data_IF_244681589406
#
_entry.id   IF_244681589406
#
_cell.length_a   1.000
_cell.length_b   1.000
_cell.length_c   1.000
_cell.angle_alpha   90.00
_cell.angle_beta   90.00
_cell.angle_gamma   90.00
#
_symmetry.space_group_name_H-M   'P 1'
#
loop_
_entity.id
_entity.type
_entity.pdbx_description
1 polymer ?
#
# COMPACT_ATOMS: atom_id res chain seq x y z
N UNK A 1 7.92 -3.65 20.18
CA UNK A 1 8.94 -3.22 18.95
C UNK A 1 9.64 -1.51 19.71
N UNK A 2 10.81 -2.03 19.50
CA UNK A 2 11.75 -0.94 20.09
C UNK A 2 11.93 0.40 19.46
N UNK A 3 11.94 1.33 18.97
CA UNK A 3 11.95 2.75 18.46
C UNK A 3 13.52 2.48 17.70
N UNK A 4 14.12 1.70 18.21
CA UNK A 4 15.87 1.19 17.43
C UNK A 4 15.65 0.46 16.41
N UNK A 5 14.62 -0.82 16.75
CA UNK A 5 14.75 -1.68 15.36
C UNK A 5 13.86 -0.80 14.52
N UNK A 6 13.17 -0.28 14.43
CA UNK A 6 12.26 0.29 13.03
C UNK A 6 13.36 1.21 12.35
N UNK A 7 14.51 2.38 13.55
CA UNK A 7 15.08 2.66 12.62
C UNK A 7 16.33 2.03 12.20
N UNK A 8 16.84 0.72 12.58
CA UNK A 8 17.66 -0.56 11.68
C UNK A 8 16.86 -0.76 10.35
N UNK A 9 15.61 -0.88 10.33
CA UNK A 9 14.51 -0.87 9.13
C UNK A 9 14.26 0.00 7.96
N UNK A 10 14.24 0.65 8.62
CA UNK A 10 14.03 2.08 7.42
C UNK A 10 15.66 2.00 6.70
N UNK A 11 16.50 1.91 7.88
CA UNK A 11 17.68 2.36 6.97
C UNK A 11 18.30 1.00 6.04
N UNK A 12 17.76 0.06 5.59
CA UNK A 12 17.56 -0.96 4.54
C UNK A 12 16.88 -0.24 3.08
N UNK A 13 15.90 0.85 3.41
CA UNK A 13 15.41 1.45 1.90
C UNK A 13 16.43 3.06 1.63
N UNK A 14 15.74 3.33 0.71
CA UNK A 14 16.80 4.52 -0.09
C UNK A 14 16.03 5.63 0.22
N UNK A 15 15.86 6.17 1.64
CA UNK A 15 15.16 7.24 2.13
C UNK A 15 16.28 8.75 2.24
N UNK A 16 15.32 9.87 1.86
CA UNK A 16 15.92 10.96 1.34
C UNK A 16 16.23 11.91 2.80
N UNK A 17 17.56 12.65 3.26
CA UNK A 17 16.66 13.06 4.41
C UNK A 17 17.07 12.08 5.99
N UNK A 18 17.57 12.41 6.99
CA UNK A 18 17.41 12.13 8.30
C UNK A 18 15.69 11.62 9.26
N UNK A 19 16.41 10.62 9.30
CA UNK A 19 14.73 10.49 10.23
C UNK A 19 14.69 11.37 11.64
N UNK A 20 14.14 11.66 12.03
CA UNK A 20 13.50 12.16 13.34
C UNK A 20 12.76 11.58 14.12
N UNK A 21 11.54 10.99 13.75
CA UNK A 21 10.52 9.81 14.35
C UNK A 21 9.78 9.35 13.53
N UNK A 22 9.28 8.02 14.59
CA UNK A 22 8.68 6.76 13.69
C UNK A 22 7.70 6.49 15.12
N UNK A 23 6.47 6.76 14.05
CA UNK A 23 5.42 7.07 15.26
C UNK A 23 4.37 5.97 14.71
N UNK A 24 3.37 5.03 15.56
CA UNK A 24 2.24 4.58 14.88
C UNK A 24 1.54 5.55 13.93
N UNK A 25 1.01 5.07 12.84
CA UNK A 25 -0.22 5.59 12.00
C UNK A 25 -1.09 4.44 11.34
N UNK A 26 -2.48 5.08 12.11
CA UNK A 26 -3.64 4.87 11.59
C UNK A 26 -4.03 3.74 12.72
N UNK A 27 -5.54 3.06 12.69
CA UNK A 27 -5.80 1.83 12.87
C UNK A 27 -5.98 0.59 12.07
N UNK A 28 -5.03 0.38 11.20
CA UNK A 28 -4.93 -0.34 9.86
C UNK A 28 -5.44 -1.61 10.88
N UNK A 29 -6.57 -2.91 10.37
CA UNK A 29 -6.40 -3.97 10.68
C UNK A 29 -5.39 -5.09 10.52
N UNK A 30 -4.86 -5.43 9.24
CA UNK A 30 -4.20 -6.40 8.52
C UNK A 30 -2.61 -5.76 8.59
N UNK A 31 -1.87 -4.48 8.40
CA UNK A 31 -0.97 -3.93 8.31
C UNK A 31 -0.36 -3.04 9.79
N UNK A 32 0.77 -3.50 10.26
CA UNK A 32 1.82 -2.27 11.16
C UNK A 32 2.17 -1.41 10.56
N UNK A 33 1.64 -0.06 10.48
CA UNK A 33 1.79 0.74 9.81
C UNK A 33 1.93 2.26 10.68
N UNK A 34 3.30 2.75 10.43
CA UNK A 34 4.17 3.58 10.62
C UNK A 34 4.86 5.07 9.50
N UNK A 35 4.22 6.41 10.36
CA UNK A 35 4.88 7.48 10.03
C UNK A 35 6.06 7.34 10.45
N UNK A 36 6.93 7.77 9.53
CA UNK A 36 8.18 8.17 9.55
C UNK A 36 8.37 9.87 9.27
N UNK A 37 8.62 10.45 9.86
CA UNK A 37 9.16 11.82 9.85
C UNK A 37 10.73 12.43 9.61
N UNK A 38 11.14 13.23 9.00
CA UNK A 38 12.64 13.75 8.33
C UNK A 38 12.59 14.82 8.90
N UNK A 39 13.69 15.30 9.89
CA UNK A 39 14.61 16.26 9.80
C UNK A 39 14.32 17.55 8.84
N UNK A 40 14.79 17.50 7.89
CA UNK A 40 14.97 18.01 6.15
C UNK A 40 13.73 18.93 6.21
N UNK A 41 13.28 20.05 6.18
CA UNK A 41 11.82 20.56 5.49
C UNK A 41 11.79 20.27 4.31
N UNK A 42 12.75 19.81 3.59
CA UNK A 42 12.98 19.63 2.06
C UNK A 42 12.45 18.32 1.69
N UNK A 43 12.82 17.46 2.96
CA UNK A 43 12.68 15.96 2.40
C UNK A 43 11.03 15.40 2.82
N UNK A 44 11.22 14.32 1.90
CA UNK A 44 9.92 13.16 2.42
C UNK A 44 9.67 12.98 3.69
N UNK A 45 8.52 12.94 4.09
CA UNK A 45 8.03 11.90 5.04
C UNK A 45 7.50 10.99 4.54
N UNK A 46 7.83 9.76 5.24
CA UNK A 46 7.35 8.33 4.68
C UNK A 46 6.80 7.38 5.35
N UNK A 47 5.60 6.69 4.65
CA UNK A 47 5.34 5.63 5.23
C UNK A 47 6.26 3.88 5.44
N UNK A 48 6.09 3.27 6.93
CA UNK A 48 7.16 2.05 6.79
C UNK A 48 5.81 0.75 6.97
N UNK A 49 5.60 -0.09 6.86
CA UNK A 49 4.83 -0.89 6.55
C UNK A 49 5.24 -2.07 7.32
N UNK A 50 4.47 -2.92 8.05
CA UNK A 50 5.34 -4.52 8.36
C UNK A 50 3.83 -4.87 7.55
N UNK A 51 3.84 -5.84 6.66
CA UNK A 51 3.82 -6.50 6.09
C UNK A 51 3.31 -7.59 6.79
N UNK A 52 1.21 -8.21 6.43
CA UNK A 52 1.19 -9.47 7.52
C UNK A 52 1.11 -10.25 6.52
N UNK A 53 2.13 -11.37 6.35
CA UNK A 53 2.46 -12.22 5.71
C UNK A 53 1.85 -13.49 5.46
N UNK A 54 1.31 -13.45 6.86
CA UNK A 54 -0.14 -14.59 7.24
C UNK A 54 -1.16 -14.61 6.07
N UNK A 55 -1.09 -13.06 5.89
CA UNK A 55 -2.62 -12.87 5.47
C UNK A 55 -1.96 -12.91 3.40
N UNK A 56 -0.67 -12.21 3.50
CA UNK A 56 0.18 -11.79 2.13
C UNK A 56 1.39 -12.50 1.82
N UNK A 57 0.39 -14.31 1.54
CA UNK A 57 1.49 -15.25 1.64
C UNK A 57 2.61 -15.15 0.76
N UNK A 58 2.27 -14.81 -1.00
CA UNK A 58 3.63 -13.82 -1.64
C UNK A 58 3.87 -12.28 -1.53
N UNK A 59 4.58 -12.39 -0.91
CA UNK A 59 5.07 -10.96 -0.76
C UNK A 59 5.88 -10.63 -1.95
N UNK A 60 6.72 -11.12 -2.60
CA UNK A 60 6.97 -10.49 -3.86
C UNK A 60 6.15 -10.74 -5.14
N UNK A 61 5.16 -11.46 -5.00
CA UNK A 61 4.02 -11.33 -5.81
C UNK A 61 3.25 -10.03 -5.75
N UNK A 62 2.93 -10.00 -4.24
CA UNK A 62 2.74 -8.58 -4.07
C UNK A 62 3.39 -7.61 -4.17
N UNK A 63 4.58 -7.33 -3.76
CA UNK A 63 4.91 -6.31 -4.39
C UNK A 63 5.54 -5.93 -5.78
N UNK A 64 5.60 -7.19 -6.77
CA UNK A 64 5.29 -7.20 -8.07
C UNK A 64 3.74 -6.32 -8.87
N UNK A 65 2.86 -7.23 -8.03
CA UNK A 65 1.65 -6.31 -8.44
C UNK A 65 1.55 -4.80 -8.26
N UNK A 66 2.01 -4.48 -7.21
CA UNK A 66 2.34 -2.89 -6.48
C UNK A 66 2.73 -2.33 -7.74
N UNK A 67 3.90 -2.79 -7.83
CA UNK A 67 5.04 -2.48 -8.70
C UNK A 67 4.64 -1.65 -10.58
N UNK A 68 4.30 -2.91 -10.78
CA UNK A 68 3.29 -3.11 -12.30
C UNK A 68 2.28 -1.70 -12.53
N UNK A 69 1.34 -1.76 -11.26
CA UNK A 69 -0.02 -0.42 -11.43
C UNK A 69 0.88 0.41 -10.81
N UNK A 70 1.27 0.31 -9.72
CA UNK A 70 1.87 1.52 -9.98
C UNK A 70 2.75 2.93 -11.02
N UNK A 71 3.89 1.80 -11.10
CA UNK A 71 4.25 2.43 -12.90
C UNK A 71 3.21 2.74 -13.95
N UNK A 72 2.38 1.73 -14.00
CA UNK A 72 1.38 1.71 -14.94
C UNK A 72 0.80 3.20 -15.03
N UNK A 73 0.25 3.32 -14.19
CA UNK A 73 -0.73 4.62 -13.31
C UNK A 73 0.22 6.04 -13.69
N UNK A 74 1.47 6.07 -13.40
CA UNK A 74 2.50 6.92 -13.24
C UNK A 74 2.48 7.64 -14.77
N UNK A 75 3.15 6.66 -15.62
CA UNK A 75 2.96 6.71 -16.82
C UNK A 75 1.86 7.11 -17.52
N UNK A 76 0.80 6.46 -17.51
CA UNK A 76 -0.84 7.28 -17.98
C UNK A 76 -0.60 8.73 -17.09
N UNK A 77 -0.32 9.05 -16.39
CA UNK A 77 -0.31 10.73 -15.64
C UNK A 77 0.30 11.52 -16.35
N UNK A 78 1.52 10.94 -16.04
CA UNK A 78 2.80 11.64 -17.45
C UNK A 78 2.22 11.97 -18.83
N UNK A 79 1.32 10.96 -19.46
CA UNK A 79 1.62 10.99 -20.83
C UNK A 79 -0.27 12.27 -20.97
N UNK A 80 -0.53 12.26 -20.27
CA UNK A 80 -1.87 13.48 -19.92
C UNK A 80 -1.47 14.72 -19.21
N UNK A 81 -0.05 14.40 -18.78
CA UNK A 81 0.71 16.12 -18.82
C UNK A 81 -0.35 16.54 -17.37
N UNK A 82 0.03 15.57 -16.77
CA UNK A 82 -1.11 15.51 -14.99
C UNK A 82 0.34 16.41 -14.19
N UNK A 83 -0.37 17.35 -13.06
CA UNK A 83 0.87 18.09 -12.33
C UNK A 83 0.33 17.07 -10.60
N UNK A 84 1.52 17.31 -9.78
CA UNK A 84 1.30 16.71 -8.32
C UNK A 84 1.23 14.94 -8.93
N UNK A 85 1.71 14.16 -9.90
CA UNK A 85 1.95 13.27 -9.59
C UNK A 85 2.41 12.36 -8.52
N UNK A 86 3.15 12.76 -7.48
CA UNK A 86 3.52 11.81 -5.92
C UNK A 86 2.36 12.13 -5.44
N UNK A 87 1.48 12.91 -5.45
CA UNK A 87 -0.18 12.84 -4.84
C UNK A 87 -0.85 12.38 -5.11
N UNK A 88 -0.97 11.66 -6.40
CA UNK A 88 -1.76 10.94 -7.36
C UNK A 88 -1.72 9.07 -7.02
N UNK A 89 -0.10 9.18 -7.00
CA UNK A 89 0.20 7.65 -6.94
C UNK A 89 1.37 7.42 -6.25
N UNK A 90 1.18 6.45 -5.31
CA UNK A 90 2.51 5.89 -4.37
C UNK A 90 3.51 5.84 -5.22
N UNK A 91 4.50 5.76 -4.44
CA UNK A 91 5.91 5.80 -4.52
C UNK A 91 6.88 4.79 -3.31
N UNK A 92 6.75 3.78 -3.87
CA UNK A 92 7.94 2.48 -3.13
C UNK A 92 9.12 2.52 -3.67
N UNK A 93 9.72 2.66 -2.04
CA UNK A 93 11.34 3.00 -2.32
C UNK A 93 11.89 2.16 -2.06
N UNK A 94 13.05 2.19 -2.66
CA UNK A 94 13.92 0.44 -3.10
C UNK A 94 14.47 0.31 -1.97
N UNK A 95 14.96 -1.07 -1.47
CA UNK A 95 16.08 -1.02 -0.82
C UNK A 95 17.30 -1.07 -1.60
N UNK A 96 18.90 -1.29 -1.10
CA UNK A 96 20.10 -1.26 -1.95
C UNK A 96 20.33 -2.04 -3.00
N UNK A 97 19.36 -3.67 -2.78
CA UNK A 97 19.10 -4.67 -3.64
C UNK A 97 18.13 -4.38 -4.73
N UNK A 98 17.62 -2.94 -5.02
CA UNK A 98 16.12 -2.74 -5.86
C UNK A 98 15.19 -3.25 -6.02
N UNK A 99 14.95 -4.22 -4.32
CA UNK A 99 13.72 -4.65 -3.64
C UNK A 99 12.83 -3.87 -3.42
N UNK A 100 11.76 -3.51 -3.40
CA UNK A 100 10.64 -2.72 -2.45
C UNK A 100 10.13 -3.36 -1.62
N UNK A 101 10.62 -4.29 -1.03
CA UNK A 101 10.79 -4.84 0.62
C UNK A 101 11.69 -5.44 0.91
N UNK A 102 11.94 -5.32 2.23
CA UNK A 102 12.62 -6.19 2.96
C UNK A 102 12.07 -6.78 3.80
N UNK A 103 13.20 -8.45 3.93
CA UNK A 103 12.79 -9.71 5.11
C UNK A 103 14.23 -9.43 6.32
N UNK A 104 13.80 -8.82 7.59
CA UNK A 104 14.24 -9.29 8.58
C UNK A 104 14.54 -10.25 9.31
N UNK A 105 14.35 -11.20 9.20
CA UNK A 105 14.66 -12.91 8.97
C UNK A 105 13.29 -13.32 9.76
N UNK A 106 12.09 -12.39 10.37
CA UNK A 106 10.94 -13.15 10.78
C UNK A 106 9.70 -12.22 9.99
N UNK A 107 9.80 -10.77 9.74
CA UNK A 107 8.79 -9.76 9.02
C UNK A 107 9.41 -9.27 7.63
N UNK A 108 8.63 -9.05 6.83
CA UNK A 108 8.54 -8.44 5.80
C UNK A 108 7.86 -6.43 5.60
N UNK A 109 9.02 -5.62 5.65
CA UNK A 109 8.88 -4.27 5.47
C UNK A 109 8.83 -4.12 4.21
N UNK A 110 7.86 -2.48 4.16
CA UNK A 110 7.82 -1.70 2.99
C UNK A 110 8.10 -0.44 3.54
N UNK A 111 8.75 0.60 2.37
CA UNK A 111 8.62 2.23 2.79
C UNK A 111 7.69 3.00 1.52
N UNK A 112 7.02 3.32 1.26
CA UNK A 112 6.74 4.42 0.65
C UNK A 112 6.95 5.95 0.78
N UNK A 113 6.63 6.88 -0.03
CA UNK A 113 6.16 7.79 0.45
C UNK A 113 5.11 8.60 1.45
N UNK A 114 5.54 9.30 1.71
CA UNK A 114 3.81 9.86 2.58
C UNK A 114 3.41 10.93 2.38
N UNK A 115 2.15 10.67 1.48
CA UNK A 115 1.42 12.24 0.73
C UNK A 115 0.74 12.72 2.34
N UNK A 116 0.93 14.13 2.11
CA UNK A 116 0.55 15.38 3.44
C UNK A 116 -0.77 15.61 2.81
N UNK A 117 -1.36 16.26 3.78
CA UNK A 117 -2.90 17.43 3.38
C UNK A 117 -3.46 16.06 3.37
N UNK A 118 -3.56 14.67 3.30
CA UNK A 118 -4.45 13.49 3.51
C UNK A 118 -5.43 13.75 4.74
N UNK A 119 -6.65 13.66 4.24
CA UNK A 119 -7.41 13.06 5.70
C UNK A 119 -8.47 11.90 5.44
N UNK A 120 -8.17 11.03 6.71
CA UNK A 120 -9.19 10.00 6.40
C UNK A 120 -10.51 10.50 7.06
N UNK A 121 -11.88 10.01 6.44
CA UNK A 121 -13.12 9.98 6.75
C UNK A 121 -13.91 8.70 7.40
N UNK A 122 -13.96 8.51 8.59
CA UNK A 122 -14.86 7.09 9.09
C UNK A 122 -16.09 7.16 8.46
N UNK A 123 -16.99 8.04 8.55
CA UNK A 123 -18.05 8.13 7.91
C UNK A 123 -18.40 8.77 7.11
N UNK A 124 -19.20 8.43 5.90
CA UNK A 124 -19.40 8.97 4.44
C UNK A 124 -20.72 9.62 4.84
N UNK A 125 -21.02 10.49 3.71
CA UNK A 125 -22.13 11.29 3.54
C UNK A 125 -22.53 10.81 1.66
N UNK A 126 -23.94 11.56 0.65
CA UNK A 126 -23.68 11.43 -0.14
C UNK A 126 -22.72 11.75 -1.33
N UNK A 127 -22.65 12.80 -0.64
CA UNK A 127 -21.28 13.64 -1.84
C UNK A 127 -19.70 12.80 -1.62
N UNK A 128 -19.63 12.33 -0.14
CA UNK A 128 -18.29 11.40 -0.36
C UNK A 128 -18.54 10.28 -0.99
N UNK A 129 -19.50 9.59 -1.05
CA UNK A 129 -19.75 8.55 -1.62
C UNK A 129 -19.80 8.49 -3.05
N UNK A 130 -20.14 9.21 -4.01
CA UNK A 130 -19.90 9.97 -5.21
C UNK A 130 -18.33 9.72 -5.47
N UNK A 131 -17.64 10.45 -4.36
CA UNK A 131 -16.33 11.26 -4.87
C UNK A 131 -15.73 9.47 -4.55
N UNK A 132 -15.72 9.08 -3.85
CA UNK A 132 -15.58 7.71 -3.67
C UNK A 132 -15.41 6.67 -4.73
N UNK A 133 -16.47 6.48 -5.30
CA UNK A 133 -17.42 5.64 -6.53
C UNK A 133 -16.54 6.62 -8.17
N UNK A 134 -16.46 7.72 -7.83
CA UNK A 134 -15.57 8.51 -9.18
C UNK A 134 -14.43 7.92 -9.13
N UNK A 135 -13.49 7.76 -7.93
CA UNK A 135 -12.25 7.39 -7.95
C UNK A 135 -11.42 5.98 -8.12
N UNK A 136 -12.68 5.43 -7.53
CA UNK A 136 -12.56 3.49 -8.10
C UNK A 136 -13.11 3.87 -9.62
N UNK A 137 -14.13 3.98 -10.00
CA UNK A 137 -14.22 4.22 -11.40
C UNK A 137 -13.18 4.62 -12.62
N UNK A 138 -12.19 5.80 -11.76
CA UNK A 138 -11.11 6.59 -12.38
C UNK A 138 -10.13 5.12 -12.31
N UNK A 139 -9.62 4.88 -11.02
CA UNK A 139 -8.69 3.69 -11.10
C UNK A 139 -9.05 2.75 -11.63
N UNK A 140 -10.25 1.79 -11.74
CA UNK A 140 -10.44 1.01 -12.95
C UNK A 140 -10.09 0.90 -14.17
N UNK A 141 -10.61 2.51 -15.12
CA UNK A 141 -10.16 3.22 -16.32
C UNK A 141 -8.64 2.92 -16.40
N UNK A 142 -7.79 3.42 -15.31
CA UNK A 142 -6.77 4.02 -15.82
C UNK A 142 -5.82 2.27 -15.93
N UNK A 143 -6.36 1.32 -15.20
CA UNK A 143 -5.67 -0.15 -15.26
C UNK A 143 -6.54 -0.90 -16.45
N UNK A 144 -7.18 -0.44 -17.31
CA UNK A 144 -8.33 -1.20 -18.45
C UNK A 144 -7.05 -1.75 -19.10
N UNK A 145 -5.87 -1.54 -19.52
CA UNK A 145 -5.19 -1.75 -20.82
C UNK A 145 -3.57 -1.81 -19.96
N UNK A 146 -3.52 -1.83 -18.81
CA UNK A 146 -2.27 -2.48 -18.08
C UNK A 146 -1.68 -3.80 -18.97
N UNK A 147 -0.69 -3.65 -18.89
CA UNK A 147 -0.04 -5.00 -20.31
C UNK A 147 0.38 -6.14 -19.14
N UNK A 148 0.53 -5.79 -18.07
CA UNK A 148 0.72 -6.86 -16.81
C UNK A 148 -0.19 -7.45 -16.36
N UNK A 149 -0.11 -9.09 -16.02
CA UNK A 149 -0.74 -9.85 -15.68
C UNK A 149 -0.42 -10.05 -14.23
N UNK A 150 -1.15 -9.68 -13.87
CA UNK A 150 -1.26 -9.44 -11.95
C UNK A 150 -1.18 -10.90 -11.95
N UNK A 151 -0.63 -10.98 -10.32
CA UNK A 151 -1.02 -12.42 -9.46
C UNK A 151 -2.15 -12.17 -8.60
N UNK A 152 -2.67 -13.40 -7.62
CA UNK A 152 -3.86 -13.55 -6.69
C UNK A 152 -3.01 -13.18 -5.88
N UNK A 153 -3.09 -12.69 -5.07
CA UNK A 153 -2.52 -12.30 -3.88
C UNK A 153 -2.92 -12.36 -2.49
N UNK A 154 -4.20 -12.66 -2.77
CA UNK A 154 -5.31 -13.35 -1.55
C UNK A 154 -5.82 -14.12 -2.36
N UNK A 155 -5.77 -15.74 -2.43
CA UNK A 155 -6.76 -16.75 -2.92
C UNK A 155 -8.27 -16.52 -2.96
N UNK A 156 -8.78 -16.81 -4.25
CA UNK A 156 -10.43 -16.38 -3.86
C UNK A 156 -11.05 -15.31 -3.17
N UNK A 157 -10.69 -14.24 -2.41
CA UNK A 157 -11.02 -13.56 -2.46
C UNK A 157 -12.05 -12.62 -3.02
N UNK A 158 -12.48 -12.65 -3.90
CA UNK A 158 -13.88 -11.71 -4.73
C UNK A 158 -14.15 -12.74 -5.45
N UNK A 159 -13.76 -14.34 -5.09
CA UNK A 159 -14.63 -15.20 -5.85
C UNK A 159 -15.67 -15.59 -4.95
N UNK A 160 -17.28 -15.08 -5.84
CA UNK A 160 -18.59 -14.81 -5.14
C UNK A 160 -18.96 -16.09 -4.84
N UNK A 161 -18.45 -17.41 -5.94
CA UNK A 161 -19.05 -18.53 -5.83
C UNK A 161 -18.50 -19.04 -4.49
N UNK A 162 -17.47 -19.04 -4.50
CA UNK A 162 -16.68 -19.45 -3.07
C UNK A 162 -16.76 -19.20 -1.72
N UNK A 163 -17.20 -17.67 -2.14
CA UNK A 163 -17.56 -16.81 -0.67
C UNK A 163 -19.49 -17.62 -0.07
N UNK A 164 -20.06 -17.71 -1.30
CA UNK A 164 -21.72 -18.33 -0.91
C UNK A 164 -21.90 -19.34 -0.41
N UNK A 165 -20.66 -20.52 -1.12
CA UNK A 165 -20.68 -21.64 -0.93
C UNK A 165 -20.19 -21.41 0.87
N UNK A 166 -19.23 -21.00 1.30
CA UNK A 166 -19.13 -20.70 2.58
C UNK A 166 -19.86 -20.25 3.62
N UNK A 167 -20.68 -19.46 3.55
CA UNK A 167 -21.97 -18.82 4.11
C UNK A 167 -22.68 -20.11 3.65
N UNK A 168 -23.11 -20.20 2.68
CA UNK A 168 -24.40 -21.66 2.72
C UNK A 168 -23.75 -23.14 3.93
N UNK A 169 -22.32 -23.51 3.53
CA UNK A 169 -22.03 -24.46 4.61
C UNK A 169 -22.05 -23.95 6.07
N UNK A 170 -21.90 -22.55 6.68
CA UNK A 170 -21.97 -22.04 7.87
C UNK A 170 -23.02 -22.30 8.30
N UNK A 171 -24.17 -21.59 7.96
CA UNK A 171 -25.52 -21.96 8.00
C UNK A 171 -25.69 -23.37 8.16
N UNK A 172 -25.46 -24.18 7.12
CA UNK A 172 -26.11 -25.55 7.20
C UNK A 172 -25.48 -26.04 8.62
N UNK A 173 -24.18 -26.27 9.49
CA UNK A 173 -23.39 -26.28 10.24
C UNK A 173 -23.98 -25.95 11.91
N UNK A 174 -25.30 -25.00 11.55
CA UNK A 174 -25.28 -24.25 12.74
C UNK A 174 -24.28 -22.79 13.25
N UNK A 175 -23.13 -22.81 12.85
CA UNK A 175 -22.54 -21.98 13.33
C UNK A 175 -22.29 -20.31 13.06
#
# INVERSE_FOLDING_TARGET
>A
MIMKDLLSIVSHFQIDGTVQEIKPLGSGLINDTYKVTTVEAEASDYVLQRINHAIFQNVEMLQGNIDAVTRHIRKKLEEKGETDIDRKVLHFLPTADGKTYWYDGENYWRVMTFIPRAKTYETVNPEYSYYAGAAFGNFQAMLADIPDTLGETIPDFHNMEFRLKQLRDAVAADA
#
